data_IF_759681040074
#
_entry.id   IF_759681040074
#
_cell.length_a   1.000
_cell.length_b   1.000
_cell.length_c   1.000
_cell.angle_alpha   90.00
_cell.angle_beta   90.00
_cell.angle_gamma   90.00
#
_symmetry.space_group_name_H-M   'P 1'
#
loop_
_entity.id
_entity.type
_entity.pdbx_description
1 polymer ?
#
# COMPACT_ATOMS: atom_id res chain seq x y z
N UNK A 1 -10.35 32.96 13.17
CA UNK A 1 -10.10 31.36 13.65
C UNK A 1 -10.00 30.38 12.26
N UNK A 2 -8.72 29.53 12.03
CA UNK A 2 -8.66 28.73 11.21
C UNK A 2 -9.38 26.95 11.46
N UNK A 3 -10.43 26.88 11.39
CA UNK A 3 -10.59 25.31 11.81
C UNK A 3 -10.12 24.84 11.26
N UNK A 4 -9.34 23.96 12.02
CA UNK A 4 -8.44 22.57 11.97
C UNK A 4 -9.19 21.19 12.25
N UNK A 5 -10.29 20.75 11.44
CA UNK A 5 -10.95 19.66 11.30
C UNK A 5 -10.43 18.20 11.76
N UNK A 6 -9.50 18.29 10.80
CA UNK A 6 -8.60 16.86 10.83
C UNK A 6 -7.07 17.02 11.45
N UNK A 7 -6.56 17.91 11.91
CA UNK A 7 -5.23 18.14 11.96
C UNK A 7 -4.39 16.68 11.82
N UNK A 8 -4.40 15.18 12.56
CA UNK A 8 -3.75 14.32 12.54
C UNK A 8 -3.85 13.73 10.98
N UNK A 9 -5.28 13.22 10.73
CA UNK A 9 -5.48 12.42 9.54
C UNK A 9 -4.48 13.75 7.63
N UNK A 10 -4.89 14.87 8.43
CA UNK A 10 -4.38 15.94 7.25
C UNK A 10 -2.33 15.41 7.26
N UNK A 11 -2.08 15.35 8.16
CA UNK A 11 -0.80 14.99 8.65
C UNK A 11 -0.27 13.82 8.07
N UNK A 12 -0.77 12.77 7.93
CA UNK A 12 -0.61 11.25 7.35
C UNK A 12 -0.90 11.33 6.05
N UNK A 13 -2.03 12.19 5.47
CA UNK A 13 -2.28 11.87 4.09
C UNK A 13 -1.01 12.67 3.54
N UNK A 14 -0.87 14.03 4.22
CA UNK A 14 0.24 14.51 2.95
C UNK A 14 1.58 13.88 2.95
N UNK A 15 1.98 13.19 4.35
CA UNK A 15 2.90 12.07 4.08
C UNK A 15 3.17 10.92 3.41
N UNK A 16 1.68 10.25 3.45
CA UNK A 16 1.77 9.06 3.08
C UNK A 16 1.52 9.24 0.98
N UNK A 17 0.91 10.32 1.04
CA UNK A 17 0.49 11.31 -0.83
C UNK A 17 2.29 11.51 -0.97
N UNK A 18 3.09 11.58 -0.49
CA UNK A 18 4.32 12.26 -0.18
C UNK A 18 5.30 10.53 -1.00
N UNK A 19 5.06 9.75 -0.21
CA UNK A 19 5.45 8.12 -0.32
C UNK A 19 4.84 7.76 -1.70
N UNK A 20 3.06 8.03 -2.39
CA UNK A 20 2.75 7.72 -3.18
C UNK A 20 3.51 7.99 -4.56
N UNK A 21 4.19 9.22 -4.11
CA UNK A 21 4.64 9.87 -5.62
C UNK A 21 5.62 9.64 -5.70
N UNK A 22 6.56 8.75 -4.25
CA UNK A 22 8.05 8.17 -5.13
C UNK A 22 7.52 6.70 -5.32
N UNK A 23 6.10 5.80 -5.39
CA UNK A 23 5.84 4.48 -5.76
C UNK A 23 5.88 4.39 -7.30
N UNK A 24 5.04 6.16 -7.85
CA UNK A 24 4.73 6.51 -9.07
C UNK A 24 5.79 6.36 -9.78
N UNK A 25 6.49 7.11 -9.08
CA UNK A 25 8.22 7.36 -9.77
C UNK A 25 9.01 6.36 -10.09
N UNK A 26 9.28 5.56 -8.98
CA UNK A 26 9.45 3.59 -8.76
C UNK A 26 8.94 3.09 -10.07
N UNK A 27 7.80 3.08 -10.31
CA UNK A 27 6.84 2.36 -11.65
C UNK A 27 7.70 3.14 -13.01
N UNK A 28 7.44 4.60 -13.11
CA UNK A 28 7.86 4.98 -13.98
C UNK A 28 9.18 4.38 -14.50
N UNK A 29 10.11 4.65 -13.75
CA UNK A 29 11.30 4.37 -13.76
C UNK A 29 12.33 2.64 -13.70
N UNK A 30 11.22 2.09 -13.48
CA UNK A 30 11.33 0.84 -13.85
C UNK A 30 10.95 0.13 -15.22
N UNK A 31 9.58 0.67 -15.88
CA UNK A 31 8.96 0.71 -17.26
C UNK A 31 9.96 1.40 -18.13
N UNK A 32 10.37 2.18 -17.62
CA UNK A 32 11.43 2.87 -19.19
C UNK A 32 12.44 2.27 -19.05
N UNK A 33 12.96 1.54 -17.88
CA UNK A 33 14.06 0.60 -17.70
C UNK A 33 14.06 -0.99 -18.64
N UNK A 34 12.99 -1.09 -18.36
CA UNK A 34 11.92 -2.42 -18.94
C UNK A 34 11.99 -2.05 -20.55
N UNK A 35 11.62 -0.85 -20.92
CA UNK A 35 11.09 -0.91 -22.16
C UNK A 35 10.02 -1.05 -22.24
N UNK A 36 8.85 -1.38 -21.29
CA UNK A 36 7.65 -1.81 -20.88
C UNK A 36 6.38 -0.37 -20.75
N UNK A 37 5.71 -0.24 -21.70
CA UNK A 37 4.62 1.25 -21.57
C UNK A 37 3.96 0.47 -20.91
N UNK A 38 2.61 -0.37 -20.80
CA UNK A 38 1.52 -0.83 -20.18
C UNK A 38 1.94 -2.00 -19.53
N UNK A 39 0.80 -2.48 -19.01
CA UNK A 39 1.15 -3.72 -18.09
C UNK A 39 2.42 -4.02 -17.29
N UNK A 40 2.30 -5.39 -16.45
CA UNK A 40 3.45 -5.12 -15.87
C UNK A 40 4.69 -6.23 -16.54
N UNK A 41 4.61 -6.22 -17.63
CA UNK A 41 5.26 -6.84 -18.29
C UNK A 41 5.19 -8.70 -18.69
N UNK A 42 4.18 -9.05 -17.99
CA UNK A 42 3.70 -10.28 -18.11
C UNK A 42 3.22 -11.34 -19.51
N UNK A 43 3.02 -10.82 -20.08
CA UNK A 43 2.64 -10.98 -21.54
C UNK A 43 3.99 -10.38 -22.45
N UNK A 44 4.84 -9.53 -22.28
CA UNK A 44 6.01 -9.45 -23.21
C UNK A 44 7.17 -10.58 -22.59
N UNK A 45 7.16 -11.14 -21.44
CA UNK A 45 7.81 -11.92 -20.98
C UNK A 45 7.48 -13.45 -21.85
N UNK A 46 6.29 -13.58 -21.76
CA UNK A 46 5.70 -14.85 -22.46
C UNK A 46 5.92 -14.72 -24.11
N UNK A 47 6.16 -13.80 -24.97
CA UNK A 47 6.35 -12.94 -25.98
C UNK A 47 8.02 -13.62 -26.49
N UNK A 48 8.58 -13.43 -25.58
CA UNK A 48 10.21 -13.06 -25.29
C UNK A 48 10.68 -14.73 -25.36
N UNK A 49 9.78 -15.68 -24.40
CA UNK A 49 9.92 -17.35 -24.22
C UNK A 49 9.59 -17.47 -25.96
N UNK A 50 8.57 -17.68 -26.82
CA UNK A 50 7.90 -17.94 -27.75
C UNK A 50 8.92 -17.21 -28.69
N UNK A 51 9.23 -16.39 -28.83
CA UNK A 51 10.36 -15.54 -29.88
C UNK A 51 11.90 -16.71 -29.87
N UNK A 52 12.32 -16.90 -28.55
CA UNK A 52 13.33 -17.30 -28.09
C UNK A 52 13.67 -18.82 -28.20
N UNK A 53 12.43 -19.48 -28.36
CA UNK A 53 12.41 -21.29 -28.31
C UNK A 53 12.23 -21.52 -29.45
N UNK A 54 11.85 -20.18 -30.97
CA UNK A 54 12.65 -20.81 -31.88
C UNK A 54 13.50 -20.63 -32.20
N UNK A 55 14.59 -20.38 -31.98
CA UNK A 55 16.32 -19.86 -31.93
C UNK A 55 17.11 -21.02 -31.70
N UNK A 56 16.22 -21.77 -30.59
CA UNK A 56 16.69 -23.18 -29.78
C UNK A 56 16.86 -22.90 -28.32
N UNK A 57 17.08 -23.81 -27.12
CA UNK A 57 16.94 -24.15 -26.01
C UNK A 57 17.90 -22.76 -25.10
N UNK A 58 18.67 -22.88 -25.25
CA UNK A 58 19.87 -21.89 -25.13
C UNK A 58 19.76 -20.81 -25.02
N UNK A 59 18.25 -20.11 -25.85
CA UNK A 59 18.04 -18.69 -25.72
C UNK A 59 17.29 -17.77 -25.34
N UNK A 60 16.69 -19.49 -24.75
CA UNK A 60 15.80 -19.16 -23.55
C UNK A 60 15.95 -19.08 -21.92
N UNK A 61 17.30 -19.59 -21.79
CA UNK A 61 18.25 -19.31 -20.93
C UNK A 61 18.14 -18.11 -20.33
N UNK A 62 18.92 -17.31 -21.85
CA UNK A 62 19.49 -16.31 -22.15
C UNK A 62 18.39 -15.05 -21.12
N UNK A 63 16.76 -15.08 -20.98
CA UNK A 63 16.26 -13.83 -20.91
C UNK A 63 15.98 -13.62 -19.49
N UNK A 64 16.83 -11.71 -19.50
CA UNK A 64 16.74 -10.96 -18.32
C UNK A 64 15.48 -11.27 -17.63
N UNK A 65 15.07 -11.69 -16.44
CA UNK A 65 13.69 -11.84 -15.80
C UNK A 65 13.70 -10.88 -14.83
N UNK A 66 15.24 -10.06 -14.66
CA UNK A 66 15.01 -9.15 -13.17
C UNK A 66 14.39 -7.64 -14.25
N UNK A 67 14.69 -7.61 -15.40
CA UNK A 67 13.51 -6.33 -15.71
C UNK A 67 12.44 -6.19 -15.75
N UNK A 68 11.90 -7.73 -15.55
CA UNK A 68 10.43 -7.81 -15.66
C UNK A 68 10.08 -8.06 -13.97
N UNK A 69 10.96 -8.24 -13.16
CA UNK A 69 10.38 -8.71 -11.72
C UNK A 69 10.81 -7.50 -11.09
N UNK A 70 11.62 -6.25 -11.54
CA UNK A 70 11.40 -5.34 -10.97
C UNK A 70 10.21 -4.47 -11.39
N UNK A 71 9.61 -4.25 -12.40
CA UNK A 71 8.59 -3.64 -12.46
C UNK A 71 7.27 -3.80 -12.41
N UNK A 72 7.09 -5.46 -12.30
CA UNK A 72 5.93 -5.92 -11.72
C UNK A 72 5.99 -5.88 -10.11
N UNK A 73 7.79 -5.92 -9.34
CA UNK A 73 7.56 -5.23 -7.63
C UNK A 73 6.30 -3.90 -7.23
N UNK A 74 7.34 -2.85 -8.51
CA UNK A 74 6.92 -1.50 -8.15
C UNK A 74 5.46 -1.71 -8.59
N UNK A 75 4.88 -2.13 -9.22
CA UNK A 75 2.98 -1.99 -9.72
C UNK A 75 2.51 -2.52 -8.59
N UNK A 76 3.17 -3.83 -7.98
CA UNK A 76 2.26 -4.00 -6.91
C UNK A 76 2.23 -3.25 -5.53
N UNK A 77 3.58 -2.70 -5.90
CA UNK A 77 4.19 -1.60 -4.30
C UNK A 77 2.68 -0.59 -4.08
N UNK A 78 2.76 -0.33 -6.04
CA UNK A 78 2.33 0.85 -6.08
C UNK A 78 0.35 0.64 -5.79
N UNK A 79 -0.09 -0.47 -6.33
CA UNK A 79 -1.27 -0.72 -6.47
C UNK A 79 -1.92 -1.07 -5.06
N UNK A 80 -1.25 -1.85 -4.03
CA UNK A 80 -1.65 -2.00 -2.85
C UNK A 80 -1.55 -0.69 -1.98
N UNK A 81 -0.50 0.05 -2.61
CA UNK A 81 -0.65 1.17 -1.53
C UNK A 81 -2.07 2.00 -2.03
N UNK A 82 -2.74 1.39 -3.36
CA UNK A 82 -3.64 2.85 -3.79
C UNK A 82 -4.72 2.00 -3.32
N UNK A 83 -5.07 0.55 -3.04
CA UNK A 83 -6.12 0.05 -2.32
C UNK A 83 -6.15 0.19 -1.10
N UNK A 84 -4.96 0.51 -0.16
CA UNK A 84 -5.71 0.30 1.28
C UNK A 84 -5.35 1.64 1.74
N UNK A 85 -4.79 2.67 1.08
CA UNK A 85 -4.26 4.14 2.01
C UNK A 85 -5.68 4.75 1.74
N UNK A 86 -6.16 4.84 0.84
CA UNK A 86 -7.28 5.90 1.04
C UNK A 86 -8.47 5.32 2.03
N UNK A 87 -8.57 4.21 1.97
CA UNK A 87 -9.73 3.74 2.88
C UNK A 87 -9.45 3.82 4.37
N UNK A 88 -7.97 3.81 4.54
CA UNK A 88 -7.34 4.21 5.83
C UNK A 88 -7.63 5.30 6.32
N UNK A 89 -7.35 6.19 5.15
CA UNK A 89 -7.54 7.89 5.45
C UNK A 89 -8.83 8.35 5.68
N UNK A 90 -10.21 7.59 4.70
CA UNK A 90 -11.58 7.63 5.06
C UNK A 90 -12.11 7.62 6.25
N UNK A 91 -11.57 6.46 6.86
CA UNK A 91 -11.63 5.60 8.15
C UNK A 91 -11.46 6.72 9.33
N UNK A 92 -9.96 7.34 9.37
CA UNK A 92 -9.24 7.96 10.07
C UNK A 92 -10.06 9.39 10.03
N UNK A 93 -9.79 10.00 9.32
CA UNK A 93 -10.97 11.04 9.24
C UNK A 93 -12.25 10.90 9.85
N UNK A 94 -13.06 10.03 9.35
CA UNK A 94 -14.27 10.16 10.32
C UNK A 94 -14.19 9.52 11.52
N UNK A 95 -13.12 8.58 12.14
CA UNK A 95 -12.77 9.19 13.55
C UNK A 95 -12.18 10.07 14.41
N UNK A 96 -11.81 10.63 13.90
CA UNK A 96 -11.29 11.98 14.00
C UNK A 96 -12.21 12.92 14.34
N UNK A 97 -13.18 12.97 13.03
CA UNK A 97 -14.56 13.81 13.00
C UNK A 97 -15.27 14.12 14.21
N UNK A 98 -15.56 12.64 14.80
CA UNK A 98 -16.25 11.92 16.09
C UNK A 98 -15.60 11.96 17.14
N UNK A 99 -14.41 12.58 17.34
CA UNK A 99 -13.40 13.12 18.37
C UNK A 99 -12.65 12.01 18.74
N UNK A 100 -12.22 11.01 17.96
CA UNK A 100 -11.43 9.89 18.41
C UNK A 100 -9.92 10.61 19.71
N UNK A 101 -9.79 9.75 20.52
CA UNK A 101 -8.75 10.14 20.99
C UNK A 101 -7.60 10.23 20.20
N UNK A 102 -6.85 11.83 20.59
CA UNK A 102 -5.91 12.13 19.72
C UNK A 102 -4.49 10.98 20.07
N UNK A 103 -4.56 10.57 20.60
CA UNK A 103 -3.03 9.61 21.45
C UNK A 103 -3.68 8.47 20.37
N UNK A 104 -4.29 7.50 20.77
CA UNK A 104 -4.66 6.48 19.71
C UNK A 104 -4.84 6.85 18.53
N UNK A 105 -5.29 7.76 17.72
CA UNK A 105 -5.95 7.84 16.16
C UNK A 105 -3.86 8.22 15.79
N UNK A 106 -3.28 8.89 16.73
CA UNK A 106 -1.74 8.89 15.95
C UNK A 106 -0.95 7.77 16.07
N UNK A 107 -1.42 7.27 17.22
CA UNK A 107 -0.92 5.59 17.27
C UNK A 107 -0.95 4.40 16.34
N UNK A 108 -2.61 4.88 15.80
CA UNK A 108 -2.94 4.03 14.68
C UNK A 108 -2.43 4.35 13.69
N UNK A 109 -2.66 5.55 12.90
CA UNK A 109 -2.16 6.27 11.79
C UNK A 109 -0.22 5.99 11.60
N UNK A 110 0.29 6.52 12.94
CA UNK A 110 1.79 5.73 12.20
C UNK A 110 1.95 4.43 12.53
N UNK A 111 1.53 3.97 13.00
CA UNK A 111 1.40 2.01 12.76
C UNK A 111 1.49 1.62 11.96
N UNK A 112 0.11 2.23 11.08
CA UNK A 112 -0.31 1.71 9.49
C UNK A 112 0.80 2.41 8.56
N UNK A 113 1.15 3.62 8.68
CA UNK A 113 2.40 4.44 7.96
C UNK A 113 3.62 3.47 8.07
N UNK A 114 3.85 2.67 8.88
CA UNK A 114 5.25 2.16 8.77
C UNK A 114 5.37 1.09 8.66
N UNK A 115 3.55 -0.35 8.43
CA UNK A 115 3.52 -1.13 8.05
C UNK A 115 3.59 -1.16 6.43
N UNK A 116 3.33 0.39 5.93
CA UNK A 116 3.00 0.31 4.73
C UNK A 116 4.32 0.51 3.95
N UNK A 117 5.34 1.06 4.37
CA UNK A 117 6.80 1.60 3.73
C UNK A 117 7.18 0.01 4.21
N UNK A 118 7.32 -0.77 5.24
CA UNK A 118 7.80 -1.93 5.36
C UNK A 118 7.23 -3.13 4.31
N UNK A 119 6.23 -3.38 4.27
CA UNK A 119 5.43 -3.71 3.30
C UNK A 119 5.88 -3.83 1.84
N UNK A 120 6.08 -2.42 1.03
CA UNK A 120 6.51 -2.25 0.13
C UNK A 120 8.53 -2.40 -0.40
N UNK A 121 9.18 -1.87 0.74
CA UNK A 121 10.51 -1.76 0.61
C UNK A 121 11.56 -3.17 1.47
N UNK A 122 10.69 -3.50 2.21
CA UNK A 122 10.99 -4.90 2.86
C UNK A 122 10.45 -6.22 2.80
N UNK A 123 9.52 -5.89 1.68
CA UNK A 123 9.04 -7.19 1.55
C UNK A 123 8.50 -7.38 0.34
N UNK A 124 8.16 -6.21 -1.28
CA UNK A 124 8.15 -6.64 -2.21
C UNK A 124 8.71 -6.29 -2.81
N UNK A 125 9.40 -5.37 -2.91
CA UNK A 125 11.15 -5.09 -3.54
C UNK A 125 12.24 -5.97 -2.80
N UNK A 126 12.07 -7.14 -2.08
CA UNK A 126 13.24 -7.59 -1.35
C UNK A 126 13.31 -9.29 -2.60
N UNK A 127 14.24 -9.16 -2.11
CA UNK A 127 14.99 -11.01 -3.42
C UNK A 127 13.87 -11.32 -2.99
N UNK A 128 13.16 -12.36 -4.37
CA UNK A 128 12.31 -13.16 -4.68
C UNK A 128 11.05 -13.01 -4.67
N UNK A 129 10.30 -11.28 -4.28
CA UNK A 129 9.33 -10.86 -3.41
C UNK A 129 8.71 -11.25 -2.47
N UNK A 130 9.85 -11.80 -1.70
CA UNK A 130 9.38 -12.96 -0.09
C UNK A 130 10.21 -12.17 1.33
N UNK A 131 10.32 -11.20 1.28
CA UNK A 131 10.67 -10.14 2.02
C UNK A 131 9.77 -10.03 3.44
N UNK A 132 10.51 -10.43 4.55
CA UNK A 132 9.72 -10.71 6.23
C UNK A 132 8.59 -9.28 6.22
N UNK A 133 9.06 -8.15 5.29
CA UNK A 133 8.46 -6.89 5.25
C UNK A 133 6.87 -7.08 4.94
N UNK A 134 6.89 -8.06 3.84
CA UNK A 134 5.50 -8.23 3.45
C UNK A 134 4.23 -8.87 4.82
N UNK A 135 4.82 -10.12 5.31
CA UNK A 135 3.97 -10.47 6.43
C UNK A 135 3.70 -9.05 7.38
N UNK A 136 4.51 -8.51 7.94
CA UNK A 136 4.45 -7.75 9.07
C UNK A 136 3.82 -6.59 8.36
N UNK A 137 3.78 -5.92 7.62
CA UNK A 137 3.32 -5.16 6.69
C UNK A 137 1.87 -5.01 5.93
N UNK A 138 1.65 -6.27 5.83
CA UNK A 138 -0.20 -6.96 5.44
C UNK A 138 -1.03 -7.26 6.76
N UNK A 139 -0.08 -7.82 8.40
CA UNK A 139 -0.96 -7.49 9.13
C UNK A 139 -1.44 -6.37 9.80
N UNK A 140 -0.32 -4.97 9.89
CA UNK A 140 -0.88 -3.68 10.24
C UNK A 140 -1.55 -3.44 9.41
N UNK A 141 -1.15 -3.19 8.08
CA UNK A 141 -2.87 -2.65 7.00
C UNK A 141 -3.80 -3.55 7.86
N UNK A 142 -4.29 -4.70 7.55
CA UNK A 142 -5.35 -5.56 7.91
C UNK A 142 -6.03 -5.07 9.32
N UNK A 143 -5.34 -4.99 10.42
CA UNK A 143 -5.08 -5.12 11.74
C UNK A 143 -5.72 -3.44 11.91
N UNK A 144 -4.82 -2.54 10.85
CA UNK A 144 -5.14 -0.56 11.26
C UNK A 144 -6.78 -0.75 10.26
N UNK A 145 -7.22 -1.51 8.96
CA UNK A 145 -8.88 -1.53 8.34
C UNK A 145 -9.13 -2.07 10.00
N UNK A 146 -9.34 -3.08 10.32
CA UNK A 146 -10.24 -3.44 11.20
C UNK A 146 -10.72 -2.70 12.72
N UNK A 147 -9.54 -2.09 13.03
CA UNK A 147 -9.62 -1.47 14.43
C UNK A 147 -10.22 0.35 13.52
N UNK A 148 -10.10 0.62 12.42
CA UNK A 148 -10.33 1.51 11.66
C UNK A 148 -11.90 1.77 11.32
N UNK A 149 -12.16 0.38 11.13
CA UNK A 149 -13.83 0.51 10.99
C UNK A 149 -14.69 -0.05 11.81
N UNK A 150 -14.25 -0.61 12.88
CA UNK A 150 -14.82 -0.72 14.30
C UNK A 150 -14.34 0.36 14.94
N UNK A 151 -13.66 1.09 14.94
CA UNK A 151 -13.65 2.64 16.05
C UNK A 151 -14.44 3.74 14.98
N UNK A 152 -15.18 3.26 13.87
CA UNK A 152 -15.82 4.34 12.93
C UNK A 152 -16.66 4.39 13.36
N UNK A 153 -17.59 2.69 13.40
CA UNK A 153 -19.07 2.08 13.64
C UNK A 153 -19.00 2.39 15.28
N UNK A 154 -17.99 2.31 15.86
CA UNK A 154 -18.47 2.75 17.35
C UNK A 154 -18.94 4.17 17.55
N UNK A 155 -18.08 4.80 17.07
CA UNK A 155 -17.53 6.52 17.54
C UNK A 155 -19.00 7.30 17.11
N UNK A 156 -19.25 6.85 15.63
CA UNK A 156 -20.72 7.19 14.99
C UNK A 156 -21.93 7.16 15.59
N UNK A 157 -21.96 6.23 16.51
CA UNK A 157 -22.87 5.31 16.76
C UNK A 157 -23.11 5.78 18.48
N UNK A 158 -22.11 6.39 18.75
CA UNK A 158 -21.52 6.16 20.72
C UNK A 158 -22.41 6.05 21.52
N UNK A 159 -23.71 7.31 21.13
CA UNK A 159 -24.83 7.89 22.00
C UNK A 159 -25.76 6.66 22.43
N UNK A 160 -26.02 6.34 21.12
CA UNK A 160 -27.01 5.31 21.06
C UNK A 160 -25.75 3.95 21.75
N UNK A 161 -25.14 3.29 21.23
CA UNK A 161 -24.51 2.18 21.78
C UNK A 161 -24.20 2.30 23.55
N UNK A 162 -23.77 3.24 23.69
CA UNK A 162 -23.14 3.62 24.81
C UNK A 162 -24.93 3.36 26.64
N UNK A 163 -25.89 4.03 25.82
CA UNK A 163 -27.54 3.80 26.35
C UNK A 163 -27.58 2.40 25.96
N UNK A 164 -27.47 1.08 24.84
CA UNK A 164 -27.65 -0.24 25.27
C UNK A 164 -26.66 -0.93 26.24
N UNK A 165 -25.67 -0.63 26.15
CA UNK A 165 -24.64 -1.65 26.78
C UNK A 165 -24.30 -1.17 28.50
N UNK A 166 -24.28 0.18 28.61
CA UNK A 166 -24.30 0.57 29.90
C UNK A 166 -25.25 1.32 31.01
N UNK A 167 -26.57 0.79 30.92
CA UNK A 167 -27.79 0.89 31.39
C UNK A 167 -27.55 0.00 32.30
#
# INVERSE_FOLDING_TARGET
MVLNLIPITGTYSGVLGLYYFYLIVGVGKSRSKAKLPNGDGSQQYIQDIVAKSKEGNDSVANIDLTRYNNVYANLRSQLNFNEFVPYMLILSAVMELHGANSKFLNGLMLTFTLGRVAHAEFGLKAKDFRGYGRLVGALTTMSGIIIGSIGSIYLSNKACIDGYLFK
#
